data_IF_747002263168
#
_entry.id   IF_747002263168
#
_cell.length_a   1.000
_cell.length_b   1.000
_cell.length_c   1.000
_cell.angle_alpha   90.00
_cell.angle_beta   90.00
_cell.angle_gamma   90.00
#
_symmetry.space_group_name_H-M   'P 1'
#
loop_
_entity.id
_entity.type
_entity.pdbx_description
1 polymer ?
#
# COMPACT_ATOMS: atom_id res chain seq x y z
N UNK A 1 -52.05 -0.05 -4.24
CA UNK A 1 -50.46 -0.71 -4.59
C UNK A 1 -50.45 -1.88 -5.49
N UNK A 2 -50.51 -0.94 -7.19
CA UNK A 2 -50.60 -2.28 -8.47
C UNK A 2 -49.03 -2.08 -8.86
N UNK A 3 -48.33 -3.22 -8.81
CA UNK A 3 -47.39 -3.16 -9.61
C UNK A 3 -47.47 -3.26 -10.61
N UNK A 4 -47.08 -2.46 -11.62
CA UNK A 4 -47.27 -3.23 -13.01
C UNK A 4 -45.99 -3.87 -13.49
N UNK A 5 -45.85 -4.47 -13.63
CA UNK A 5 -44.84 -5.47 -14.13
C UNK A 5 -45.10 -5.74 -15.38
N UNK A 6 -44.14 -4.85 -16.78
CA UNK A 6 -44.52 -5.63 -17.56
C UNK A 6 -43.40 -6.79 -17.84
N UNK A 7 -44.29 -8.35 -18.34
CA UNK A 7 -43.94 -9.29 -18.74
C UNK A 7 -43.00 -9.49 -19.86
N UNK A 8 -41.92 -8.46 -20.29
CA UNK A 8 -42.07 -8.83 -22.08
C UNK A 8 -40.44 -9.75 -21.67
N UNK A 9 -41.13 -10.66 -22.72
CA UNK A 9 -40.11 -11.70 -23.64
C UNK A 9 -38.77 -11.49 -23.37
N UNK A 10 -37.50 -11.70 -22.79
CA UNK A 10 -36.54 -11.47 -22.86
C UNK A 10 -35.55 -10.90 -21.54
N UNK A 11 -35.96 -11.81 -20.53
CA UNK A 11 -35.23 -11.56 -18.83
C UNK A 11 -34.44 -10.64 -18.13
N UNK A 12 -34.98 -8.89 -18.96
CA UNK A 12 -35.08 -7.95 -18.31
C UNK A 12 -36.25 -7.74 -17.54
N UNK A 13 -36.94 -7.85 -16.36
CA UNK A 13 -37.65 -7.46 -15.68
C UNK A 13 -37.20 -6.67 -14.79
N UNK A 14 -37.10 -4.91 -15.27
CA UNK A 14 -36.69 -3.62 -14.95
C UNK A 14 -38.32 -2.69 -14.73
N UNK A 15 -38.32 -2.05 -13.59
CA UNK A 15 -39.35 -1.26 -12.89
C UNK A 15 -39.42 0.09 -13.94
N UNK A 16 -41.01 0.15 -14.63
CA UNK A 16 -40.99 1.24 -15.46
C UNK A 16 -40.81 2.81 -14.71
N UNK A 17 -40.21 3.23 -13.54
CA UNK A 17 -39.99 4.18 -12.88
C UNK A 17 -38.56 4.05 -12.95
N UNK A 18 -37.37 2.87 -12.62
CA UNK A 18 -36.19 2.74 -13.44
C UNK A 18 -35.91 3.39 -13.91
N UNK A 19 -36.49 2.55 -15.15
CA UNK A 19 -36.28 2.97 -16.80
C UNK A 19 -36.41 4.82 -17.26
N UNK A 20 -37.47 5.13 -16.76
CA UNK A 20 -37.79 6.58 -16.92
C UNK A 20 -36.56 7.83 -15.67
N UNK A 21 -36.20 7.26 -14.52
CA UNK A 21 -35.12 7.66 -14.09
C UNK A 21 -33.70 7.67 -14.41
N UNK A 22 -33.14 6.71 -14.96
CA UNK A 22 -31.93 6.36 -15.68
C UNK A 22 -31.98 7.26 -17.04
N UNK A 23 -33.39 7.56 -17.84
CA UNK A 23 -33.43 7.98 -18.74
C UNK A 23 -32.85 9.46 -18.71
N UNK A 24 -33.53 9.94 -17.59
CA UNK A 24 -33.07 11.66 -17.09
C UNK A 24 -32.16 11.76 -16.65
N UNK A 25 -31.35 10.94 -15.95
CA UNK A 25 -29.80 10.56 -16.11
C UNK A 25 -28.82 10.92 -16.91
N UNK A 26 -29.31 10.38 -18.21
CA UNK A 26 -28.73 9.91 -19.34
C UNK A 26 -27.43 8.67 -18.54
N UNK A 27 -28.48 7.56 -18.28
CA UNK A 27 -27.55 6.46 -17.68
C UNK A 27 -28.41 5.15 -18.24
N UNK A 28 -28.93 5.63 -19.51
CA UNK A 28 -29.71 4.05 -20.13
C UNK A 28 -28.31 3.49 -20.88
N UNK A 29 -28.12 1.84 -20.66
CA UNK A 29 -27.51 0.66 -21.88
C UNK A 29 -28.07 1.21 -22.84
N UNK A 30 -27.25 0.48 -23.86
CA UNK A 30 -27.67 -0.02 -25.01
C UNK A 30 -28.96 -0.90 -25.21
N UNK A 31 -28.81 -1.68 -24.05
CA UNK A 31 -30.19 -2.70 -24.20
C UNK A 31 -31.87 -2.05 -23.59
N UNK A 32 -31.40 -1.17 -22.84
CA UNK A 32 -32.42 -0.08 -22.32
C UNK A 32 -32.69 0.61 -23.01
N UNK A 33 -32.06 1.42 -23.92
CA UNK A 33 -32.02 2.49 -24.69
C UNK A 33 -33.39 1.95 -25.69
N UNK A 34 -33.29 0.73 -25.99
CA UNK A 34 -34.05 0.14 -27.36
C UNK A 34 -35.29 -0.45 -26.68
N UNK A 35 -35.48 -0.84 -25.18
CA UNK A 35 -36.71 -1.17 -24.28
C UNK A 35 -37.40 0.00 -24.34
N UNK A 36 -36.59 1.21 -24.11
CA UNK A 36 -37.58 2.78 -23.29
C UNK A 36 -37.81 3.10 -24.86
N UNK A 37 -37.36 2.92 -26.09
CA UNK A 37 -38.03 3.81 -27.39
C UNK A 37 -39.14 2.98 -27.50
N UNK A 38 -39.08 1.41 -27.32
CA UNK A 38 -40.04 0.28 -27.75
C UNK A 38 -41.74 1.21 -26.77
N UNK A 39 -41.25 1.30 -25.51
CA UNK A 39 -42.48 1.32 -24.65
C UNK A 39 -43.06 3.04 -25.20
N UNK A 40 -42.10 3.71 -25.46
CA UNK A 40 -42.37 5.43 -25.93
C UNK A 40 -43.52 5.24 -27.62
N UNK A 41 -42.70 4.11 -27.97
CA UNK A 41 -44.09 4.04 -29.53
C UNK A 41 -45.36 3.28 -29.10
N UNK A 42 -45.02 2.60 -28.20
CA UNK A 42 -46.69 1.37 -27.82
C UNK A 42 -47.40 1.55 -26.78
N UNK A 43 -46.80 2.35 -25.55
CA UNK A 43 -47.71 2.89 -24.51
C UNK A 43 -47.15 3.92 -24.28
N UNK A 44 -48.82 4.93 -24.53
CA UNK A 44 -49.58 6.14 -24.53
C UNK A 44 -49.31 6.64 -23.06
N UNK A 45 -49.33 5.95 -21.91
CA UNK A 45 -49.62 5.68 -20.21
C UNK A 45 -47.90 6.14 -19.94
N UNK A 46 -47.20 5.21 -20.89
CA UNK A 46 -45.49 5.66 -20.12
C UNK A 46 -44.88 6.78 -20.87
N UNK A 47 -45.69 7.26 -22.17
CA UNK A 47 -45.14 8.34 -22.50
C UNK A 47 -45.84 9.70 -21.96
N UNK A 48 -46.68 9.37 -21.52
CA UNK A 48 -48.02 10.88 -20.80
C UNK A 48 -46.53 10.53 -19.10
N UNK A 49 -46.52 9.84 -18.67
CA UNK A 49 -45.28 9.56 -17.95
C UNK A 49 -44.19 10.34 -17.90
N UNK A 50 -43.24 10.05 -19.08
CA UNK A 50 -41.96 10.62 -19.51
C UNK A 50 -42.04 11.70 -19.95
N UNK A 51 -42.90 12.42 -20.77
CA UNK A 51 -43.47 13.97 -20.92
C UNK A 51 -43.42 14.35 -19.26
N UNK A 52 -44.57 13.97 -18.09
CA UNK A 52 -44.68 14.43 -17.49
C UNK A 52 -43.23 14.60 -16.39
N UNK A 53 -42.61 13.96 -16.67
CA UNK A 53 -40.89 13.68 -15.60
C UNK A 53 -39.94 15.06 -16.30
N UNK A 54 -40.42 14.66 -17.45
CA UNK A 54 -39.62 16.03 -18.04
C UNK A 54 -39.77 17.30 -18.54
N UNK A 55 -41.35 17.72 -18.13
CA UNK A 55 -41.74 18.74 -17.83
C UNK A 55 -41.09 19.42 -16.25
N UNK A 56 -41.75 18.34 -15.17
CA UNK A 56 -41.07 18.39 -13.95
C UNK A 56 -39.24 18.92 -13.43
N UNK A 57 -38.75 18.10 -14.56
CA UNK A 57 -37.33 18.73 -14.84
C UNK A 57 -36.85 19.80 -15.49
N UNK A 58 -37.97 20.53 -16.29
CA UNK A 58 -37.44 21.25 -17.00
C UNK A 58 -37.87 22.76 -15.98
N UNK A 59 -38.93 22.71 -15.43
CA UNK A 59 -39.42 23.75 -14.16
C UNK A 59 -38.73 23.47 -13.21
N UNK A 60 -37.93 22.43 -12.46
CA UNK A 60 -37.09 22.09 -11.62
C UNK A 60 -35.62 23.18 -11.72
N UNK A 61 -35.24 23.13 -12.93
CA UNK A 61 -34.21 23.70 -13.78
C UNK A 61 -33.65 25.07 -13.83
N UNK A 62 -35.39 25.75 -14.66
CA UNK A 62 -35.42 27.15 -14.37
C UNK A 62 -35.71 27.46 -13.32
N UNK A 63 -36.06 26.71 -12.33
CA UNK A 63 -36.09 27.64 -10.60
C UNK A 63 -34.79 27.54 -10.30
N UNK A 64 -34.08 26.22 -10.11
CA UNK A 64 -32.68 26.88 -9.84
C UNK A 64 -31.62 27.56 -10.69
N UNK A 65 -31.93 28.13 -11.66
CA UNK A 65 -31.06 28.89 -12.55
C UNK A 65 -31.40 30.25 -11.88
N UNK A 66 -33.09 30.58 -12.17
CA UNK A 66 -33.55 31.69 -11.16
C UNK A 66 -33.13 32.06 -9.95
N UNK A 67 -33.59 31.23 -8.94
CA UNK A 67 -32.52 31.67 -7.70
C UNK A 67 -30.94 31.62 -7.36
N UNK A 68 -30.35 30.92 -8.51
CA UNK A 68 -28.92 30.65 -8.85
C UNK A 68 -28.96 32.73 -9.53
N UNK A 69 -29.05 33.27 -10.36
CA UNK A 69 -29.19 34.32 -10.30
C UNK A 69 -29.70 35.69 -9.07
N UNK A 70 -30.77 35.69 -8.88
CA UNK A 70 -31.26 36.05 -7.71
C UNK A 70 -29.71 36.20 -6.77
N UNK A 71 -29.34 34.46 -6.46
CA UNK A 71 -28.28 34.65 -5.49
C UNK A 71 -27.22 35.80 -5.70
N UNK A 72 -26.59 35.20 -7.30
CA UNK A 72 -25.33 36.32 -7.68
C UNK A 72 -25.66 37.85 -7.91
N UNK A 73 -26.94 38.48 -8.31
CA UNK A 73 -27.39 39.81 -8.27
C UNK A 73 -27.17 40.50 -6.16
N UNK A 74 -27.19 39.35 -5.35
CA UNK A 74 -27.62 39.63 -4.46
C UNK A 74 -25.96 40.17 -4.19
N UNK A 75 -25.17 38.77 -4.23
CA UNK A 75 -23.71 39.15 -4.18
C UNK A 75 -23.00 40.60 -4.63
N UNK A 76 -23.27 40.77 -6.07
CA UNK A 76 -22.84 41.79 -6.52
C UNK A 76 -23.41 43.06 -6.15
N UNK A 77 -24.71 43.32 -5.46
CA UNK A 77 -25.23 44.64 -5.02
C UNK A 77 -24.42 44.66 -3.26
N UNK A 78 -24.13 43.63 -3.04
CA UNK A 78 -23.30 43.70 -1.62
C UNK A 78 -22.24 43.92 -1.58
N UNK A 79 -21.29 43.53 -2.80
CA UNK A 79 -20.14 44.04 -2.98
C UNK A 79 -19.45 45.35 -3.08
N UNK A 80 -19.82 46.00 -2.15
CA UNK A 80 -18.96 47.28 -2.30
C UNK A 80 -17.93 47.65 -1.42
N UNK A 81 -16.92 45.93 -2.59
CA UNK A 81 -15.48 46.06 -2.46
C UNK A 81 -15.15 47.60 -3.18
N UNK A 82 -14.63 47.89 -1.58
CA UNK A 82 -13.63 49.48 -1.75
C UNK A 82 -12.82 48.57 -2.80
N UNK A 83 -12.40 49.55 -3.78
CA UNK A 83 -11.36 48.76 -4.47
C UNK A 83 -9.53 48.81 -4.14
N UNK A 84 -9.57 47.59 -3.25
CA UNK A 84 -8.29 47.73 -2.53
C UNK A 84 -7.27 47.93 -3.85
N UNK A 85 -6.28 49.05 -3.30
CA UNK A 85 -4.95 49.26 -3.99
C UNK A 85 -4.35 47.85 -4.76
N UNK A 86 -4.22 48.21 -6.01
CA UNK A 86 -3.51 47.09 -6.77
C UNK A 86 -2.20 46.48 -6.17
N UNK A 87 -1.67 47.39 -4.76
CA UNK A 87 -0.93 46.41 -4.03
C UNK A 87 -1.17 45.33 -3.33
N UNK A 88 -2.46 45.10 -2.48
CA UNK A 88 -2.68 44.64 -1.99
C UNK A 88 -3.28 43.26 -2.93
N UNK A 89 -3.86 43.82 -3.60
CA UNK A 89 -4.09 42.02 -4.45
C UNK A 89 -2.92 41.76 -5.20
N UNK A 90 -2.08 42.45 -5.60
CA UNK A 90 -0.97 41.76 -6.23
C UNK A 90 -0.15 40.36 -4.90
N UNK A 91 -0.03 40.92 -3.63
CA UNK A 91 0.13 40.16 -2.18
C UNK A 91 -0.79 39.02 -2.13
N UNK A 92 -2.20 39.40 -2.29
CA UNK A 92 -2.84 38.31 -1.85
C UNK A 92 -3.03 37.23 -2.97
N UNK A 93 -2.71 37.62 -4.03
CA UNK A 93 -2.36 36.41 -5.26
C UNK A 93 -0.73 35.81 -4.99
N UNK A 94 0.10 36.73 -4.84
CA UNK A 94 1.79 35.55 -4.11
C UNK A 94 1.08 35.03 -2.75
N UNK A 95 0.62 35.46 -1.92
CA UNK A 95 -0.09 34.59 -0.98
C UNK A 95 -0.63 33.32 -1.25
N UNK A 96 -1.35 33.44 -2.18
CA UNK A 96 -2.30 32.47 -2.14
C UNK A 96 -1.61 31.45 -3.05
N UNK A 97 -0.53 31.32 -3.54
CA UNK A 97 -0.11 30.81 -4.55
C UNK A 97 1.22 30.29 -3.83
N UNK A 98 1.53 30.68 -2.67
CA UNK A 98 2.82 30.19 -1.41
C UNK A 98 1.58 29.64 -0.58
N UNK A 99 0.70 29.22 -0.58
CA UNK A 99 -0.31 28.76 0.40
C UNK A 99 -0.78 27.39 -0.68
N UNK A 100 -0.93 27.69 -1.81
CA UNK A 100 -1.65 26.48 -2.64
C UNK A 100 -0.27 25.83 -2.77
N UNK A 101 1.05 26.03 -2.94
CA UNK A 101 2.49 25.15 -2.78
C UNK A 101 2.74 24.81 -2.01
N UNK A 102 2.80 25.15 -0.59
CA UNK A 102 2.60 24.95 0.47
C UNK A 102 2.16 23.65 1.25
N UNK A 103 0.64 23.61 0.88
CA UNK A 103 -0.81 22.62 0.35
C UNK A 103 -0.19 21.62 -0.16
N UNK A 104 -0.28 21.48 -1.45
CA UNK A 104 0.90 20.92 -2.29
C UNK A 104 1.88 20.09 -1.75
N UNK A 105 2.62 20.92 -1.23
CA UNK A 105 4.26 20.55 -0.95
C UNK A 105 3.80 19.34 0.34
N UNK A 106 2.78 19.36 1.44
CA UNK A 106 1.91 18.98 2.52
C UNK A 106 1.55 17.66 2.46
N UNK A 107 0.46 18.07 1.12
CA UNK A 107 -0.35 16.83 0.79
C UNK A 107 0.32 16.33 -0.03
N UNK A 108 1.57 16.33 -0.76
CA UNK A 108 1.81 15.41 -1.77
C UNK A 108 2.41 13.84 -1.27
N UNK A 109 1.63 12.82 -2.04
CA UNK A 109 1.76 12.07 -1.44
C UNK A 109 4.04 11.45 -0.98
N UNK A 110 4.25 11.42 -0.30
CA UNK A 110 5.97 11.16 -0.52
C UNK A 110 5.82 9.40 -0.87
N UNK A 111 6.74 9.54 -1.38
CA UNK A 111 7.25 7.84 -2.21
C UNK A 111 7.08 6.99 -1.72
N UNK A 112 5.95 5.93 -0.84
CA UNK A 112 6.58 4.77 -0.80
C UNK A 112 7.92 3.90 -0.87
N UNK A 113 8.25 3.91 0.23
CA UNK A 113 9.44 3.67 0.12
C UNK A 113 9.51 1.90 -0.12
N UNK A 114 10.49 1.14 -1.31
CA UNK A 114 9.83 -0.13 -1.82
C UNK A 114 10.46 -0.81 -0.98
N UNK A 115 10.13 -2.06 -0.76
CA UNK A 115 10.37 -3.26 0.17
C UNK A 115 12.15 -3.20 0.03
N UNK A 116 12.60 -3.13 -1.27
CA UNK A 116 14.20 -3.16 -1.54
C UNK A 116 15.00 -2.43 -1.43
N UNK A 117 14.39 -1.09 -0.84
CA UNK A 117 14.98 0.44 -0.16
C UNK A 117 15.19 0.33 1.23
N UNK A 118 14.05 -0.41 2.00
CA UNK A 118 13.85 -0.84 3.12
C UNK A 118 14.86 -1.84 3.87
N UNK A 119 14.80 -2.88 2.65
CA UNK A 119 15.76 -3.69 3.12
C UNK A 119 17.08 -3.41 3.07
N UNK A 120 17.71 -2.99 1.67
CA UNK A 120 18.96 -2.13 1.54
C UNK A 120 19.40 -1.21 3.42
N UNK A 121 18.57 -0.60 3.46
CA UNK A 121 18.73 0.37 4.49
C UNK A 121 18.79 -0.66 5.76
N UNK A 122 18.18 -1.44 6.14
CA UNK A 122 18.13 -1.92 7.44
C UNK A 122 18.20 -3.43 7.74
N UNK A 123 19.03 -4.49 6.49
CA UNK A 123 19.84 -5.59 6.33
C UNK A 123 21.23 -5.43 6.84
N UNK A 124 21.59 -5.64 7.84
CA UNK A 124 23.13 -5.90 8.10
C UNK A 124 23.36 -7.55 8.28
N UNK A 125 24.21 -8.16 7.17
CA UNK A 125 24.66 -9.93 8.29
C UNK A 125 25.33 -9.44 9.24
N UNK A 126 24.77 -10.47 10.30
CA UNK A 126 24.92 -10.46 12.20
C UNK A 126 26.40 -10.40 12.19
N UNK A 127 27.22 -9.91 12.88
CA UNK A 127 28.43 -9.80 12.55
C UNK A 127 28.98 -10.98 13.96
N UNK A 128 29.92 -11.70 13.48
CA UNK A 128 30.36 -12.99 14.15
C UNK A 128 31.01 -12.36 15.28
N UNK A 129 30.04 -13.19 16.71
CA UNK A 129 30.80 -13.18 18.27
C UNK A 129 30.42 -14.52 18.40
N UNK A 130 30.51 -15.72 17.63
CA UNK A 130 31.39 -16.75 18.50
C UNK A 130 32.65 -17.70 17.75
N UNK A 131 33.44 -16.35 16.56
CA UNK A 131 34.51 -17.05 16.52
C UNK A 131 35.55 -15.72 16.35
N UNK A 132 36.22 -14.66 17.25
CA UNK A 132 36.93 -13.51 16.45
C UNK A 132 37.97 -14.14 16.00
N UNK A 133 38.24 -13.17 14.44
CA UNK A 133 39.48 -13.68 13.48
C UNK A 133 40.47 -12.86 14.20
N UNK A 134 41.46 -13.42 14.94
CA UNK A 134 42.91 -13.12 14.98
C UNK A 134 43.52 -12.40 14.11
N UNK A 135 44.06 -11.24 13.28
CA UNK A 135 44.87 -11.03 12.84
C UNK A 135 46.43 -11.67 12.65
N UNK A 136 47.07 -12.23 12.11
CA UNK A 136 48.44 -12.81 12.29
C UNK A 136 48.98 -14.16 11.99
N UNK A 137 48.30 -15.25 12.93
CA UNK A 137 48.70 -16.49 12.86
C UNK A 137 48.63 -16.97 11.41
N UNK A 138 49.73 -17.64 10.89
CA UNK A 138 49.35 -18.66 9.67
C UNK A 138 49.27 -20.13 10.47
N UNK A 139 49.03 -20.76 11.46
CA UNK A 139 48.63 -21.64 12.06
C UNK A 139 47.72 -22.18 11.34
N UNK A 140 47.88 -23.82 11.37
CA UNK A 140 46.52 -24.10 10.51
C UNK A 140 45.02 -23.87 11.06
N UNK A 141 44.48 -22.68 10.36
CA UNK A 141 43.42 -22.59 10.82
C UNK A 141 41.92 -23.60 10.56
N UNK A 142 41.51 -23.97 12.06
CA UNK A 142 40.46 -25.14 12.22
C UNK A 142 39.38 -24.34 10.67
N UNK A 143 38.34 -25.67 10.17
CA UNK A 143 37.49 -25.25 9.35
C UNK A 143 36.49 -24.22 10.45
N UNK A 144 36.10 -23.65 11.22
CA UNK A 144 35.23 -23.31 12.30
C UNK A 144 36.29 -21.90 12.10
N UNK A 145 37.06 -21.49 12.05
CA UNK A 145 38.25 -20.11 11.96
C UNK A 145 37.94 -19.81 10.45
N UNK A 146 38.24 -20.66 9.66
CA UNK A 146 37.95 -20.47 8.28
C UNK A 146 36.31 -19.88 7.60
N UNK A 147 35.21 -20.50 7.89
CA UNK A 147 34.18 -20.48 7.75
C UNK A 147 34.01 -19.07 8.47
N UNK A 148 34.12 -18.53 9.57
CA UNK A 148 33.76 -17.17 10.03
C UNK A 148 34.54 -16.62 9.24
N UNK A 149 36.00 -16.75 9.25
CA UNK A 149 36.59 -15.71 8.20
C UNK A 149 36.50 -15.27 7.03
N UNK A 150 36.00 -16.38 6.26
CA UNK A 150 35.13 -16.11 5.01
C UNK A 150 33.92 -15.21 5.08
N UNK A 151 33.21 -15.41 6.50
CA UNK A 151 31.89 -15.31 6.29
C UNK A 151 32.22 -13.54 6.74
N UNK A 152 33.23 -12.83 7.47
CA UNK A 152 33.43 -11.72 7.58
C UNK A 152 34.26 -11.06 6.77
N UNK A 153 35.04 -11.81 5.73
CA UNK A 153 35.81 -11.27 4.81
C UNK A 153 34.54 -11.46 3.21
N UNK A 154 32.77 -11.28 3.59
CA UNK A 154 31.95 -11.22 2.34
C UNK A 154 32.40 -12.44 1.41
N UNK A 155 32.44 -13.76 1.85
CA UNK A 155 32.87 -14.30 0.78
C UNK A 155 31.83 -15.86 0.80
N UNK A 156 30.38 -14.87 1.47
CA UNK A 156 29.93 -16.07 1.48
C UNK A 156 29.18 -17.48 1.00
N UNK A 157 29.18 -17.44 -0.14
CA UNK A 157 29.46 -18.60 -0.80
C UNK A 157 30.19 -19.72 -0.01
N UNK A 158 31.93 -19.12 0.21
CA UNK A 158 32.44 -20.47 0.69
C UNK A 158 32.01 -20.80 2.51
N UNK A 159 31.80 -19.24 2.73
CA UNK A 159 30.88 -19.90 4.44
C UNK A 159 30.16 -20.62 4.48
N UNK A 160 28.91 -21.10 3.59
CA UNK A 160 27.96 -21.25 3.64
C UNK A 160 28.09 -22.69 2.98
N UNK A 161 29.21 -23.39 2.57
CA UNK A 161 29.65 -24.31 2.70
C UNK A 161 30.43 -24.96 3.55
N UNK A 162 30.82 -24.34 4.22
CA UNK A 162 31.61 -24.92 5.58
C UNK A 162 30.64 -24.53 6.83
N UNK A 163 29.85 -24.09 6.79
CA UNK A 163 28.70 -23.63 8.35
C UNK A 163 28.10 -24.70 8.13
N UNK A 164 27.43 -25.72 6.26
CA UNK A 164 26.74 -26.98 6.35
C UNK A 164 27.89 -28.00 6.54
N UNK A 165 29.39 -27.98 6.16
CA UNK A 165 29.80 -28.78 6.73
C UNK A 165 29.77 -29.21 8.61
N UNK A 166 30.13 -27.99 9.25
CA UNK A 166 30.30 -27.95 10.19
C UNK A 166 28.99 -28.48 11.41
N UNK A 167 27.40 -27.72 10.52
CA UNK A 167 26.57 -27.88 11.11
C UNK A 167 26.67 -29.75 11.29
N UNK A 168 26.45 -30.16 9.91
CA UNK A 168 26.10 -31.59 9.64
C UNK A 168 27.05 -32.36 11.14
N UNK A 169 28.08 -31.98 11.15
CA UNK A 169 28.97 -32.45 12.02
C UNK A 169 28.60 -32.48 13.87
N UNK A 170 28.63 -30.97 14.05
CA UNK A 170 28.53 -30.61 15.52
C UNK A 170 26.72 -30.18 16.01
N UNK A 171 26.34 -30.31 14.61
CA UNK A 171 24.62 -29.63 15.42
C UNK A 171 24.89 -27.90 15.62
N UNK A 172 25.44 -27.61 15.91
CA UNK A 172 25.61 -26.17 16.84
C UNK A 172 24.43 -25.45 16.13
N UNK A 173 23.65 -24.44 16.63
CA UNK A 173 22.36 -24.49 15.83
C UNK A 173 23.06 -22.75 15.13
N UNK A 174 23.73 -22.17 16.12
CA UNK A 174 24.48 -20.49 15.13
C UNK A 174 25.04 -21.15 14.09
N UNK A 175 25.20 -22.53 13.68
CA UNK A 175 25.78 -22.11 12.33
C UNK A 175 24.51 -22.07 11.14
N UNK A 176 23.21 -22.57 11.49
CA UNK A 176 21.85 -22.66 10.76
C UNK A 176 21.74 -20.94 10.89
N UNK A 177 22.01 -20.09 11.88
CA UNK A 177 21.66 -18.53 11.89
C UNK A 177 22.90 -17.64 10.95
N UNK A 178 24.21 -17.92 10.61
CA UNK A 178 24.90 -17.54 10.17
C UNK A 178 24.68 -17.83 8.72
N UNK A 179 24.52 -18.99 8.28
CA UNK A 179 24.71 -19.76 7.42
C UNK A 179 22.63 -18.89 6.66
N UNK A 180 22.15 -19.27 7.33
CA UNK A 180 20.92 -17.81 7.19
C UNK A 180 21.22 -16.45 6.39
N UNK A 181 22.04 -15.70 7.34
CA UNK A 181 22.19 -14.51 6.70
C UNK A 181 23.17 -13.96 5.59
N UNK A 182 24.32 -15.63 5.48
CA UNK A 182 24.93 -15.42 4.35
C UNK A 182 24.38 -15.56 3.28
N UNK A 183 23.28 -16.45 3.30
CA UNK A 183 22.13 -16.70 1.84
C UNK A 183 21.20 -15.32 1.87
N UNK A 184 20.69 -14.51 2.37
CA UNK A 184 20.11 -13.44 2.63
C UNK A 184 20.93 -12.39 1.45
N UNK A 185 21.89 -12.13 2.15
CA UNK A 185 23.45 -11.60 1.76
C UNK A 185 23.38 -12.09 0.03
N UNK A 186 23.06 -13.27 0.25
CA UNK A 186 23.25 -13.83 -1.57
C UNK A 186 22.19 -13.91 -2.10
N UNK A 187 21.38 -12.74 -1.43
CA UNK A 187 19.86 -12.91 -2.48
C UNK A 187 19.15 -14.32 -2.51
N UNK A 188 19.69 -15.15 -1.63
CA UNK A 188 18.94 -16.44 -1.63
C UNK A 188 17.93 -16.20 -0.52
N UNK A 189 17.48 -15.63 0.09
CA UNK A 189 16.39 -15.48 1.07
C UNK A 189 15.15 -16.53 1.24
N UNK A 190 14.80 -17.19 0.27
CA UNK A 190 14.19 -18.42 0.32
C UNK A 190 14.55 -19.45 1.31
N UNK A 191 15.85 -19.79 0.96
CA UNK A 191 16.42 -21.00 1.40
C UNK A 191 17.12 -20.60 2.91
N UNK A 192 16.87 -19.09 3.38
CA UNK A 192 17.66 -18.63 4.75
C UNK A 192 16.30 -18.96 5.66
N UNK A 193 15.05 -18.71 4.78
CA UNK A 193 13.55 -19.11 5.83
C UNK A 193 13.52 -20.38 6.46
N UNK A 194 14.05 -21.30 6.15
CA UNK A 194 13.50 -22.74 6.97
C UNK A 194 14.87 -22.86 7.96
N UNK A 195 16.11 -22.09 7.67
CA UNK A 195 17.41 -22.39 9.11
C UNK A 195 16.94 -21.20 9.73
N UNK A 196 16.18 -20.28 9.68
CA UNK A 196 15.91 -19.38 10.81
C UNK A 196 14.95 -19.73 11.24
N UNK A 197 13.85 -20.13 10.78
CA UNK A 197 12.94 -20.95 11.81
C UNK A 197 12.95 -22.20 12.41
N UNK A 198 14.34 -22.86 11.75
CA UNK A 198 14.47 -24.25 12.66
C UNK A 198 15.65 -23.58 14.21
N UNK A 199 16.27 -22.64 13.52
CA UNK A 199 17.19 -21.86 14.49
C UNK A 199 16.33 -21.16 15.74
N UNK A 200 15.53 -20.69 15.36
CA UNK A 200 14.33 -19.87 16.12
C UNK A 200 13.89 -20.92 17.42
N UNK A 201 13.78 -21.99 16.77
CA UNK A 201 12.99 -23.01 17.97
C UNK A 201 14.59 -24.19 18.94
N UNK A 202 15.25 -23.51 18.52
CA UNK A 202 16.67 -23.85 19.79
C UNK A 202 17.44 -23.31 21.14
N UNK A 203 17.85 -23.51 21.68
CA UNK A 203 18.36 -22.84 22.99
C UNK A 203 19.36 -21.96 22.66
N UNK A 204 19.31 -21.81 21.58
CA UNK A 204 20.81 -20.40 21.25
C UNK A 204 20.76 -19.55 21.94
N UNK A 205 21.72 -18.42 22.33
CA UNK A 205 21.59 -17.39 22.52
C UNK A 205 21.47 -16.42 21.69
N UNK A 206 21.46 -16.83 20.12
CA UNK A 206 21.27 -15.80 19.17
C UNK A 206 19.99 -16.29 18.41
N UNK A 207 18.71 -17.26 18.97
CA UNK A 207 17.63 -17.56 18.43
C UNK A 207 16.84 -16.29 18.71
N UNK A 208 17.15 -15.72 19.62
CA UNK A 208 16.10 -14.23 20.15
C UNK A 208 16.62 -13.09 19.04
N UNK A 209 17.39 -13.24 17.86
CA UNK A 209 17.81 -12.61 16.82
C UNK A 209 17.07 -12.90 15.75
N UNK A 210 16.79 -14.48 15.46
CA UNK A 210 16.02 -15.04 14.15
C UNK A 210 14.55 -14.23 13.73
N UNK A 211 13.55 -13.34 14.37
CA UNK A 211 12.64 -13.37 14.04
C UNK A 211 13.17 -12.05 13.40
N UNK A 212 14.00 -10.57 13.79
CA UNK A 212 14.10 -9.84 12.84
C UNK A 212 15.13 -10.29 11.64
N UNK A 213 15.64 -11.43 11.42
CA UNK A 213 16.22 -11.94 10.42
C UNK A 213 15.31 -12.79 9.55
N UNK A 214 14.04 -13.00 9.79
CA UNK A 214 13.03 -13.65 9.25
C UNK A 214 12.49 -12.59 8.55
N UNK A 215 12.17 -11.67 9.43
CA UNK A 215 11.71 -10.40 8.32
C UNK A 215 12.24 -9.79 7.50
N UNK A 216 13.60 -9.49 7.79
CA UNK A 216 14.66 -9.41 6.59
C UNK A 216 14.39 -10.16 5.68
N UNK A 217 14.99 -11.74 5.78
CA UNK A 217 13.96 -12.80 4.84
C UNK A 217 13.20 -12.26 3.73
N UNK A 218 11.91 -11.76 4.72
CA UNK A 218 10.36 -12.09 3.87
C UNK A 218 9.99 -10.71 3.49
N UNK A 219 11.06 -9.46 3.75
CA UNK A 219 11.49 -8.35 2.87
C UNK A 219 12.20 -8.75 1.48
N UNK A 220 13.08 -9.20 1.75
CA UNK A 220 13.91 -9.10 0.63
C UNK A 220 13.21 -10.14 -0.96
N UNK A 221 12.20 -11.10 -0.16
CA UNK A 221 11.17 -11.83 -1.01
C UNK A 221 10.02 -10.85 -1.39
N UNK A 222 9.82 -9.96 -1.18
CA UNK A 222 8.64 -9.08 -0.98
C UNK A 222 7.73 -9.76 -0.71
N UNK A 223 7.51 -10.41 0.46
CA UNK A 223 6.27 -10.50 1.22
C UNK A 223 5.98 -9.74 2.40
N UNK A 224 4.66 -9.15 2.00
CA UNK A 224 4.91 -7.82 2.85
C UNK A 224 4.02 -8.62 4.18
N UNK A 225 2.98 -9.48 4.30
CA UNK A 225 2.19 -10.20 4.89
C UNK A 225 3.29 -10.90 6.38
N UNK A 226 3.81 -11.10 5.73
CA UNK A 226 4.65 -12.09 6.43
C UNK A 226 6.34 -11.59 7.04
N UNK A 227 6.80 -10.11 6.63
CA UNK A 227 7.39 -9.04 7.01
C UNK A 227 6.92 -8.91 8.06
N UNK A 228 5.49 -8.16 7.97
CA UNK A 228 4.67 -7.26 9.08
C UNK A 228 4.43 -8.70 10.21
N UNK A 229 3.92 -9.92 9.98
CA UNK A 229 4.32 -10.71 10.90
C UNK A 229 5.39 -10.76 12.07
N UNK A 230 6.56 -11.09 11.35
CA UNK A 230 8.03 -10.94 11.72
C UNK A 230 8.52 -9.63 12.66
N UNK A 231 7.70 -8.43 12.13
CA UNK A 231 7.80 -7.64 12.44
C UNK A 231 7.32 -7.33 13.72
N UNK A 232 6.27 -7.81 13.79
CA UNK A 232 5.16 -7.94 15.26
C UNK A 232 6.24 -8.38 16.31
N UNK A 233 6.45 -9.85 15.81
CA UNK A 233 7.07 -10.67 16.76
C UNK A 233 8.41 -10.31 17.52
N UNK A 234 9.05 -9.40 16.74
CA UNK A 234 10.37 -8.58 17.30
C UNK A 234 9.97 -7.38 18.17
N UNK A 235 8.64 -6.71 17.65
CA UNK A 235 8.70 -5.63 18.98
C UNK A 235 7.79 -6.38 20.33
N UNK A 236 6.75 -7.07 19.96
CA UNK A 236 6.44 -8.10 21.17
C UNK A 236 7.67 -8.53 22.00
N UNK A 237 8.27 -9.06 22.12
CA UNK A 237 10.08 -9.40 22.01
C UNK A 237 10.53 -8.52 23.11
N UNK A 238 10.45 -7.04 22.39
CA UNK A 238 11.08 -6.06 23.19
C UNK A 238 12.07 -5.87 23.26
N UNK A 239 13.08 -6.49 22.70
CA UNK A 239 14.79 -7.08 22.52
C UNK A 239 15.33 -6.16 21.47
N UNK A 240 16.46 -7.28 20.31
CA UNK A 240 17.40 -7.14 19.41
C UNK A 240 16.36 -6.12 18.55
N UNK A 241 16.66 -5.02 17.54
CA UNK A 241 16.12 -4.24 17.00
C UNK A 241 14.57 -4.12 17.12
N UNK A 242 14.20 -4.17 18.25
CA UNK A 242 12.40 -3.74 18.33
C UNK A 242 12.38 -2.42 18.11
N UNK A 243 13.11 -1.16 18.25
CA UNK A 243 12.85 -0.15 17.82
C UNK A 243 12.44 0.42 16.34
N UNK A 244 13.24 0.02 16.16
CA UNK A 244 13.41 -0.26 14.71
C UNK A 244 12.47 -1.22 13.79
N UNK A 245 11.99 -2.19 14.11
CA UNK A 245 11.23 -2.93 13.69
C UNK A 245 9.67 -2.38 13.99
N UNK A 246 9.09 -1.68 15.17
CA UNK A 246 8.47 -0.86 15.05
C UNK A 246 7.99 0.56 14.01
N UNK A 247 9.26 1.27 13.96
CA UNK A 247 8.95 2.16 12.66
C UNK A 247 9.23 1.53 11.40
N UNK A 248 9.82 0.32 11.39
CA UNK A 248 9.45 -0.46 10.02
C UNK A 248 7.93 -0.79 9.56
N UNK A 249 7.26 -0.98 10.83
CA UNK A 249 5.48 -1.22 10.58
C UNK A 249 4.96 -0.52 10.26
N UNK A 250 5.37 0.95 11.06
CA UNK A 250 4.30 2.18 9.95
C UNK A 250 4.68 2.81 8.99
N UNK A 251 6.32 2.41 8.57
CA UNK A 251 6.13 2.88 7.15
C UNK A 251 5.34 2.05 6.06
N UNK A 252 5.60 0.08 6.72
CA UNK A 252 4.67 -0.77 5.69
C UNK A 252 3.31 -1.15 6.20
N UNK A 253 2.41 0.42 6.71
CA UNK A 253 1.31 0.53 6.35
C UNK A 253 0.12 1.43 5.85
#
# INVERSE_FOLDING_TARGET
MSKNLTEIDDGLAMDRQELVEKYLQNQLSEEERVLFDRLLEEDEEFRSEVQFMEDIQAVSQQEDERIFREQLLIFEKESNIRRMSGRYVKLLLAASIVLVVSLGYVFWPKPQESMEQIFVEHFEPYRNVIQPVVRGEEQQKSEKQLAFQYYEQGKYDKAIVLFDKLYSTSKEPYYLFYKANALIQLNRAKEAIPLLEAHLKTKDTLAEKSPWYLAMAYLKINDKNNTKKWLQQVVEQNRYKAQTAQKLLRSLN
#
